data_IF_290635793323
#
_entry.id   IF_290635793323
#
_cell.length_a   1.000
_cell.length_b   1.000
_cell.length_c   1.000
_cell.angle_alpha   90.00
_cell.angle_beta   90.00
_cell.angle_gamma   90.00
#
_symmetry.space_group_name_H-M   'P 1'
#
loop_
_entity.id
_entity.type
_entity.pdbx_description
1 polymer ?
#
# COMPACT_ATOMS: atom_id res chain seq x y z
N UNK A 1 0.65 8.74 -3.84
CA UNK A 1 0.15 8.12 -2.85
C UNK A 1 0.23 9.65 -1.36
N UNK A 2 1.38 9.40 -0.90
CA UNK A 2 1.93 10.63 -0.15
C UNK A 2 1.22 12.09 -0.38
N UNK A 3 1.44 12.68 -1.41
CA UNK A 3 0.89 13.89 -1.92
C UNK A 3 -0.86 13.70 -1.92
N UNK A 4 -1.61 12.86 -2.45
CA UNK A 4 -3.02 12.31 -2.57
C UNK A 4 -3.20 12.47 -1.14
N UNK A 5 -2.78 12.31 -0.64
CA UNK A 5 -3.40 11.87 1.20
C UNK A 5 -2.99 13.07 2.12
N UNK A 6 -2.07 13.84 1.72
CA UNK A 6 -1.17 14.64 2.57
C UNK A 6 -0.42 13.64 3.43
N UNK A 7 0.35 12.65 3.28
CA UNK A 7 0.32 12.15 4.37
C UNK A 7 1.92 11.83 4.87
N UNK A 8 2.21 11.51 6.18
CA UNK A 8 3.74 11.65 6.77
C UNK A 8 4.01 10.11 6.11
N UNK A 9 5.31 10.01 5.45
CA UNK A 9 5.63 8.86 4.30
C UNK A 9 6.86 8.29 5.13
N UNK A 10 7.17 6.89 5.10
CA UNK A 10 7.87 5.98 5.75
C UNK A 10 8.37 5.12 4.59
N UNK A 11 9.68 5.41 4.82
CA UNK A 11 10.23 4.22 3.78
C UNK A 11 11.12 3.00 4.50
N UNK A 12 10.42 1.55 4.33
CA UNK A 12 10.87 0.72 4.84
C UNK A 12 11.88 -0.08 4.34
N UNK A 13 12.87 -0.72 4.83
CA UNK A 13 13.63 -2.08 4.24
C UNK A 13 13.68 -3.04 5.97
N UNK A 14 13.49 -3.89 4.93
CA UNK A 14 13.23 -5.28 6.17
C UNK A 14 14.66 -6.02 5.76
N UNK A 15 16.09 -6.16 5.98
CA UNK A 15 16.98 -7.10 6.13
C UNK A 15 16.55 -8.31 6.85
N UNK A 16 17.06 -9.65 5.56
CA UNK A 16 16.63 -10.78 6.52
C UNK A 16 17.66 -11.08 7.83
N UNK A 17 17.44 -11.86 9.02
CA UNK A 17 18.03 -12.41 9.95
C UNK A 17 19.25 -13.31 9.25
N UNK A 18 20.50 -12.73 9.66
CA UNK A 18 21.49 -14.06 9.69
C UNK A 18 21.41 -14.56 10.72
N UNK A 19 20.86 -15.57 10.32
CA UNK A 19 20.21 -16.80 10.98
C UNK A 19 20.85 -18.30 11.47
N UNK A 20 22.39 -17.50 11.26
CA UNK A 20 23.08 -18.86 11.82
C UNK A 20 24.06 -18.18 13.06
N UNK A 21 24.30 -17.42 13.55
CA UNK A 21 24.81 -16.91 14.67
C UNK A 21 24.21 -16.33 15.87
N UNK A 22 24.22 -16.74 17.17
CA UNK A 22 23.92 -16.69 18.25
C UNK A 22 23.75 -15.21 18.07
N UNK A 23 23.04 -14.61 19.07
CA UNK A 23 22.82 -12.59 18.86
C UNK A 23 23.78 -12.68 19.47
N UNK A 24 24.74 -12.75 20.32
CA UNK A 24 25.63 -12.41 21.28
C UNK A 24 27.01 -12.14 19.88
N UNK A 25 27.11 -13.02 18.67
CA UNK A 25 27.83 -12.64 17.88
C UNK A 25 27.85 -12.05 16.61
N UNK A 26 26.75 -11.88 16.43
CA UNK A 26 25.73 -10.99 15.93
C UNK A 26 26.08 -9.47 16.15
N UNK A 27 25.57 -9.24 17.22
CA UNK A 27 26.26 -7.87 18.57
C UNK A 27 28.06 -7.85 18.03
N UNK A 28 28.55 -8.94 18.48
CA UNK A 28 29.68 -8.58 18.18
C UNK A 28 30.61 -8.35 16.89
N UNK A 29 29.87 -9.30 15.78
CA UNK A 29 30.16 -8.91 14.36
C UNK A 29 29.69 -7.14 14.18
N UNK A 30 28.86 -6.68 14.26
CA UNK A 30 28.13 -5.88 14.42
C UNK A 30 29.16 -4.47 14.06
N UNK A 31 29.41 -4.85 15.80
CA UNK A 31 30.42 -3.48 16.80
C UNK A 31 31.69 -3.77 15.77
N UNK A 32 32.18 -5.41 15.52
CA UNK A 32 33.35 -4.86 13.99
C UNK A 32 33.41 -4.53 13.17
N UNK A 33 31.88 -4.61 12.45
CA UNK A 33 31.78 -3.98 11.00
C UNK A 33 31.68 -2.91 11.26
N UNK A 34 31.05 -1.72 12.31
CA UNK A 34 31.04 -0.61 12.74
C UNK A 34 32.32 -0.09 12.68
N UNK A 35 33.41 -0.35 13.35
CA UNK A 35 34.69 0.06 13.61
C UNK A 35 35.65 -0.21 12.36
N UNK A 36 35.59 -1.14 11.24
CA UNK A 36 35.77 -1.13 9.69
C UNK A 36 35.20 -0.55 8.99
N UNK A 37 34.52 0.26 9.44
CA UNK A 37 33.44 1.37 8.15
C UNK A 37 32.72 0.46 7.27
N UNK A 38 32.39 -0.93 7.53
CA UNK A 38 31.53 -1.49 7.03
C UNK A 38 29.62 -1.16 7.37
N UNK A 39 28.84 -0.70 6.35
CA UNK A 39 27.63 -0.45 6.68
C UNK A 39 26.49 -1.40 7.36
N UNK A 40 25.95 -1.93 8.24
CA UNK A 40 25.22 -2.60 8.38
C UNK A 40 23.87 -2.72 6.93
N UNK A 41 23.75 -4.19 6.73
CA UNK A 41 22.97 -4.81 5.63
C UNK A 41 21.77 -3.79 5.78
N UNK A 42 21.27 -3.40 4.44
CA UNK A 42 20.01 -2.99 4.09
C UNK A 42 19.97 -1.36 3.98
N UNK A 43 21.55 -0.71 4.84
CA UNK A 43 21.62 0.85 4.62
C UNK A 43 21.60 0.83 3.52
N UNK A 44 22.47 0.81 2.06
CA UNK A 44 22.28 0.48 0.90
C UNK A 44 20.82 0.86 0.21
N UNK A 45 19.89 0.36 0.99
CA UNK A 45 18.59 0.63 0.66
C UNK A 45 17.92 1.97 0.74
N UNK A 46 18.27 2.07 1.77
CA UNK A 46 18.38 3.45 2.88
C UNK A 46 18.89 4.72 2.04
N UNK A 47 19.92 4.53 1.59
CA UNK A 47 20.95 5.16 1.31
C UNK A 47 20.61 5.62 -0.79
N UNK A 48 19.87 4.47 -1.45
CA UNK A 48 19.37 4.33 -2.15
C UNK A 48 17.93 5.25 -2.30
N UNK A 49 16.89 4.87 -1.31
CA UNK A 49 15.56 5.92 -0.90
C UNK A 49 16.11 7.03 -0.84
N UNK A 50 16.97 7.49 -0.06
CA UNK A 50 17.16 9.42 -0.18
C UNK A 50 18.09 9.35 -1.17
N UNK A 51 18.45 8.95 -2.07
CA UNK A 51 19.10 9.60 -3.63
C UNK A 51 18.35 10.10 -4.59
N UNK A 52 16.79 8.52 -4.06
CA UNK A 52 15.65 8.82 -5.33
C UNK A 52 14.82 9.87 -4.39
N UNK A 53 14.87 9.91 -3.56
CA UNK A 53 13.95 11.17 -2.85
C UNK A 53 14.59 12.26 -3.16
N UNK A 54 16.46 12.97 -3.29
CA UNK A 54 16.50 13.61 -3.55
C UNK A 54 16.61 14.30 -4.67
N UNK A 55 16.81 12.91 -5.90
CA UNK A 55 16.67 13.49 -7.23
C UNK A 55 15.47 14.20 -7.77
N UNK A 56 14.20 13.49 -7.26
CA UNK A 56 12.80 14.17 -7.13
C UNK A 56 12.51 15.28 -6.41
N UNK A 57 13.42 16.02 -5.81
CA UNK A 57 13.02 16.61 -5.10
C UNK A 57 12.09 16.33 -4.14
N UNK A 58 11.60 15.51 -3.18
CA UNK A 58 10.87 15.21 -1.99
C UNK A 58 11.46 15.25 -1.08
N UNK A 59 12.35 15.90 -0.48
CA UNK A 59 12.91 16.58 0.40
C UNK A 59 13.79 17.74 1.13
N UNK A 60 14.15 18.40 1.84
CA UNK A 60 14.77 19.52 1.82
C UNK A 60 16.02 19.77 1.24
N UNK A 61 16.15 20.79 0.58
CA UNK A 61 17.00 21.08 -0.11
C UNK A 61 18.46 21.09 1.16
N UNK A 62 18.39 21.30 1.79
CA UNK A 62 19.54 21.49 2.81
C UNK A 62 19.73 20.05 3.06
N UNK A 63 19.06 18.65 3.40
CA UNK A 63 19.41 17.36 3.48
C UNK A 63 19.66 17.31 2.40
N UNK A 64 19.55 17.89 1.21
CA UNK A 64 19.81 17.03 -0.12
C UNK A 64 21.94 17.23 -0.46
N UNK A 65 22.47 18.69 0.21
CA UNK A 65 23.40 19.34 0.61
C UNK A 65 24.06 18.38 1.36
N UNK A 66 23.30 18.14 2.74
CA UNK A 66 24.06 17.41 3.79
C UNK A 66 24.46 15.84 2.94
N UNK A 67 24.01 15.52 2.31
CA UNK A 67 23.92 14.22 1.99
C UNK A 67 23.16 12.67 2.97
N UNK A 68 23.17 11.37 2.52
CA UNK A 68 22.77 10.27 3.31
C UNK A 68 23.77 10.60 4.56
N UNK A 69 23.37 10.70 5.83
CA UNK A 69 23.43 10.64 6.96
C UNK A 69 23.55 9.16 8.15
N UNK A 70 24.78 8.26 7.05
CA UNK A 70 25.14 7.25 7.54
C UNK A 70 25.45 6.66 9.21
N UNK A 71 26.04 8.23 9.50
CA UNK A 71 26.41 7.83 10.90
C UNK A 71 25.56 8.67 11.92
N UNK A 72 24.40 8.64 11.54
CA UNK A 72 23.35 9.23 12.10
C UNK A 72 21.80 8.42 11.97
N UNK A 73 22.00 7.11 11.70
CA UNK A 73 20.77 6.10 12.25
C UNK A 73 20.64 6.18 13.79
N UNK A 74 19.18 6.48 14.33
CA UNK A 74 19.17 6.81 15.48
C UNK A 74 18.63 5.23 15.74
N UNK A 75 18.90 4.28 16.74
CA UNK A 75 18.59 3.26 17.12
C UNK A 75 17.51 3.78 18.34
N UNK A 76 16.57 3.09 17.92
CA UNK A 76 14.85 3.66 17.99
C UNK A 76 14.38 2.32 19.17
N UNK A 77 15.56 1.12 19.47
CA UNK A 77 15.29 -0.16 19.83
C UNK A 77 15.10 -1.44 18.91
N UNK A 78 14.92 -2.44 19.47
CA UNK A 78 13.97 -3.79 18.95
C UNK A 78 14.46 -3.88 17.56
N UNK A 79 16.03 -3.95 16.78
CA UNK A 79 16.57 -3.66 15.67
C UNK A 79 15.88 -2.92 15.06
N UNK A 80 15.59 -1.63 15.21
CA UNK A 80 15.00 -0.48 14.57
C UNK A 80 15.73 0.30 14.60
N UNK A 81 16.63 1.31 12.99
CA UNK A 81 17.43 2.26 12.96
C UNK A 81 15.87 3.24 11.95
N UNK A 82 16.65 4.06 12.19
CA UNK A 82 15.46 5.39 12.15
C UNK A 82 16.34 6.55 11.48
N UNK A 83 15.54 7.18 10.13
CA UNK A 83 16.27 8.57 9.45
C UNK A 83 15.45 9.50 9.83
N UNK A 84 15.43 10.72 10.43
CA UNK A 84 14.20 11.68 9.81
C UNK A 84 15.02 12.55 9.01
N UNK A 85 13.58 12.81 8.12
CA UNK A 85 13.95 13.90 6.71
C UNK A 85 12.58 14.64 6.57
N UNK A 86 13.58 16.14 6.62
CA UNK A 86 11.91 17.27 5.86
C UNK A 86 11.39 16.99 4.63
N UNK A 87 10.44 16.34 4.06
CA UNK A 87 9.44 15.97 3.15
C UNK A 87 9.12 17.81 2.82
N UNK A 88 9.22 17.86 1.47
CA UNK A 88 8.22 19.36 0.35
C UNK A 88 7.31 19.14 0.07
N UNK A 89 6.65 17.75 -0.13
CA UNK A 89 5.24 17.27 -0.32
C UNK A 89 5.00 17.19 0.81
N UNK A 90 5.17 16.53 2.19
CA UNK A 90 4.56 16.10 3.32
C UNK A 90 5.58 16.10 3.98
N UNK A 91 5.13 16.65 5.33
CA UNK A 91 5.94 17.24 6.19
C UNK A 91 7.04 16.53 6.72
N UNK A 92 6.58 15.28 7.20
CA UNK A 92 7.88 13.96 7.23
C UNK A 92 7.85 13.35 6.52
N UNK A 93 9.01 13.03 6.26
CA UNK A 93 9.96 11.35 5.67
C UNK A 93 10.79 10.61 6.48
N UNK A 94 10.58 9.48 6.87
CA UNK A 94 11.14 8.87 7.61
C UNK A 94 11.63 7.19 6.79
N UNK A 95 13.21 7.42 6.97
CA UNK A 95 13.56 5.95 6.65
C UNK A 95 13.94 4.91 7.60
N UNK A 96 13.44 4.13 7.26
CA UNK A 96 13.31 2.40 8.58
C UNK A 96 13.86 1.40 8.07
N UNK A 97 15.09 1.18 9.20
CA UNK A 97 15.51 -0.31 8.94
C UNK A 97 15.56 -1.27 9.88
N UNK A 98 14.81 -2.36 9.20
CA UNK A 98 14.58 -3.33 10.37
C UNK A 98 15.35 -4.83 9.90
N UNK A 99 15.65 -5.56 11.00
CA UNK A 99 15.92 -7.01 10.42
C UNK A 99 14.60 -8.00 11.25
N UNK A 100 14.92 -9.24 10.66
CA UNK A 100 13.76 -9.92 11.14
C UNK A 100 13.31 -10.88 9.72
N UNK A 101 12.20 -11.44 9.84
CA UNK A 101 10.79 -11.80 9.14
C UNK A 101 10.12 -11.12 8.62
N UNK A 102 9.91 -10.78 7.44
CA UNK A 102 9.33 -9.72 6.33
C UNK A 102 7.47 -9.31 6.84
N UNK A 103 7.44 -10.43 7.14
CA UNK A 103 5.92 -9.67 7.51
C UNK A 103 5.59 -9.63 9.34
N UNK A 104 6.89 -10.42 10.13
CA UNK A 104 6.24 -9.88 11.21
C UNK A 104 6.98 -8.72 11.40
N UNK A 105 8.36 -8.28 11.03
CA UNK A 105 8.32 -6.56 11.18
C UNK A 105 7.68 -6.00 10.29
N UNK A 106 6.99 -5.71 9.41
CA UNK A 106 5.90 -5.44 9.01
C UNK A 106 5.18 -4.94 9.54
N UNK A 107 4.19 -5.89 10.07
CA UNK A 107 3.33 -6.06 11.19
C UNK A 107 3.62 -5.27 11.89
N UNK A 108 4.62 -5.58 12.81
CA UNK A 108 4.70 -4.75 13.89
C UNK A 108 5.00 -3.63 13.67
N UNK A 109 5.97 -2.71 12.75
CA UNK A 109 6.03 -1.55 12.14
C UNK A 109 4.45 -0.96 11.81
N UNK A 110 3.95 -1.49 11.61
CA UNK A 110 2.13 -0.57 11.12
C UNK A 110 1.64 -1.37 12.16
N UNK A 111 1.49 -1.74 12.90
CA UNK A 111 1.04 -1.36 14.27
C UNK A 111 1.48 -0.96 15.41
N UNK A 112 2.71 -0.15 15.32
CA UNK A 112 3.16 0.91 16.13
C UNK A 112 3.13 2.10 15.44
N UNK A 113 3.15 2.45 14.41
CA UNK A 113 3.46 3.74 13.59
C UNK A 113 1.92 4.01 13.20
N UNK A 114 0.70 3.01 13.51
CA UNK A 114 -0.73 3.16 13.13
C UNK A 114 -0.85 3.67 11.74
N UNK A 115 0.02 2.96 10.29
CA UNK A 115 -0.21 3.82 9.27
C UNK A 115 -1.82 3.64 8.53
N UNK A 116 -2.26 4.42 8.11
CA UNK A 116 -3.50 3.72 7.46
C UNK A 116 -3.09 3.59 6.08
N UNK A 117 -2.65 3.26 5.33
CA UNK A 117 -1.71 2.23 4.03
C UNK A 117 -0.60 2.39 3.82
N UNK A 118 -0.61 1.13 3.56
CA UNK A 118 0.92 0.37 3.68
C UNK A 118 0.91 0.09 1.86
N UNK A 119 2.13 0.48 1.10
CA UNK A 119 2.43 0.45 -0.24
C UNK A 119 3.44 -0.85 -0.06
N UNK A 120 3.37 -1.95 -1.35
CA UNK A 120 3.91 -2.69 -1.42
C UNK A 120 4.11 -3.12 -2.85
N UNK A 121 5.05 -3.73 -3.23
CA UNK A 121 5.67 -4.04 -4.33
C UNK A 121 5.00 -5.32 -5.26
N UNK A 122 4.37 -5.62 -6.06
CA UNK A 122 4.07 -6.70 -5.92
C UNK A 122 4.65 -7.97 -6.61
N UNK A 123 4.82 -8.77 -5.26
CA UNK A 123 5.97 -9.78 -5.26
C UNK A 123 5.93 -10.90 -5.97
N UNK A 124 6.81 -11.40 -6.72
CA UNK A 124 6.85 -13.24 -7.49
C UNK A 124 6.32 -14.15 -6.81
N UNK A 125 6.83 -13.90 -5.38
CA UNK A 125 6.51 -15.04 -4.20
C UNK A 125 4.82 -15.31 -4.08
N UNK A 126 4.68 -15.76 -4.56
CA UNK A 126 2.59 -16.05 -4.66
C UNK A 126 2.47 -15.73 -3.27
N UNK A 127 3.11 -15.96 -2.11
CA UNK A 127 2.53 -15.91 -0.88
C UNK A 127 2.56 -14.45 0.18
N UNK A 128 3.73 -13.72 -0.31
CA UNK A 128 4.05 -12.70 0.31
C UNK A 128 3.11 -12.07 0.39
N UNK A 129 2.09 -11.35 -0.85
CA UNK A 129 1.45 -10.67 -0.90
C UNK A 129 -0.24 -10.88 -0.40
N UNK A 130 0.04 -12.20 -0.39
CA UNK A 130 -1.49 -12.69 0.53
C UNK A 130 -1.27 -12.60 2.09
N UNK A 131 0.47 -13.33 2.66
CA UNK A 131 0.45 -12.53 3.75
C UNK A 131 -0.03 -11.50 4.40
N UNK A 132 0.39 -10.36 3.48
CA UNK A 132 0.54 -8.98 3.89
C UNK A 132 -0.84 -8.67 3.88
N UNK A 133 -1.49 -8.85 3.16
CA UNK A 133 -3.04 -8.28 2.75
C UNK A 133 -4.01 -9.19 4.27
N UNK A 134 -3.29 -10.14 4.82
CA UNK A 134 -3.84 -11.43 5.62
C UNK A 134 -3.58 -10.59 6.93
N UNK A 135 -2.53 -10.44 7.10
CA UNK A 135 -1.49 -10.27 8.67
C UNK A 135 -1.08 -8.62 8.98
N UNK A 136 -1.18 -7.93 7.67
CA UNK A 136 -1.26 -6.50 8.16
C UNK A 136 -2.42 -5.57 8.44
N UNK A 137 -2.42 -4.86 9.50
CA UNK A 137 -3.62 -4.22 9.93
C UNK A 137 -3.92 -2.32 9.31
N UNK A 138 -3.46 -2.37 7.94
CA UNK A 138 -3.49 -1.18 7.07
C UNK A 138 -4.15 -1.23 5.93
N UNK A 139 -5.11 -0.63 5.03
CA UNK A 139 -5.30 -0.76 3.80
C UNK A 139 -3.51 -1.05 2.83
N UNK A 140 -3.83 -1.37 1.98
CA UNK A 140 -2.95 -2.32 1.12
C UNK A 140 -3.12 -1.72 -0.30
N UNK A 141 -1.81 -0.71 -0.68
CA UNK A 141 -1.73 -0.21 -1.69
C UNK A 141 -0.73 -1.66 -2.44
N UNK A 142 -1.21 -2.46 -3.80
CA UNK A 142 0.06 -3.12 -4.32
C UNK A 142 0.24 -2.52 -5.78
N UNK A 143 1.78 -2.03 -6.20
CA UNK A 143 2.05 -1.65 -7.20
C UNK A 143 2.37 -2.93 -8.41
N UNK A 144 2.01 -2.58 -9.32
CA UNK A 144 3.35 -3.76 -10.46
C UNK A 144 4.14 -2.45 -11.20
N UNK A 145 5.14 -3.03 -11.77
CA UNK A 145 5.51 -2.51 -13.14
C UNK A 145 4.18 -1.49 -14.18
N UNK A 146 4.20 -0.36 -13.38
CA UNK A 146 2.74 0.36 -13.87
C UNK A 146 3.40 1.69 -14.38
N UNK A 147 2.88 1.64 -15.84
CA UNK A 147 3.48 3.21 -16.02
C UNK A 147 2.07 4.32 -15.66
N UNK A 148 2.53 4.90 -14.80
CA UNK A 148 1.16 6.13 -14.70
C UNK A 148 1.26 7.05 -15.18
N UNK A 149 1.54 7.35 -16.22
CA UNK A 149 1.24 7.81 -17.62
C UNK A 149 0.44 7.75 -18.08
N UNK A 150 -0.39 6.73 -18.55
CA UNK A 150 -1.85 5.92 -19.06
C UNK A 150 -2.82 5.82 -17.77
N UNK A 151 -2.69 5.99 -16.61
CA UNK A 151 -3.77 5.83 -15.43
C UNK A 151 -4.92 7.30 -16.06
N UNK A 152 -6.04 6.45 -16.39
CA UNK A 152 -6.98 7.47 -17.09
C UNK A 152 -8.34 7.49 -15.93
N UNK A 153 -8.49 6.33 -14.91
CA UNK A 153 -9.73 6.57 -14.24
C UNK A 153 -9.41 5.75 -12.99
N UNK A 154 -10.05 5.95 -11.37
CA UNK A 154 -10.79 4.84 -10.85
C UNK A 154 -11.74 4.04 -10.82
N UNK A 155 -11.44 2.22 -10.82
CA UNK A 155 -12.38 1.64 -10.63
C UNK A 155 -12.51 1.36 -9.19
N UNK A 156 -13.76 1.89 -9.04
CA UNK A 156 -14.17 1.18 -7.89
C UNK A 156 -15.49 0.47 -7.75
N UNK A 157 -15.47 -0.89 -7.57
CA UNK A 157 -16.10 -2.44 -6.90
C UNK A 157 -17.08 -1.92 -6.01
N UNK A 158 -18.18 -1.55 -6.19
CA UNK A 158 -19.30 -1.55 -4.68
C UNK A 158 -20.53 -2.31 -4.54
N UNK A 159 -20.62 -2.85 -3.15
CA UNK A 159 -21.41 -4.01 -2.87
C UNK A 159 -22.18 -3.51 -1.89
N UNK A 160 -23.08 -3.80 -1.01
CA UNK A 160 -23.96 -3.19 -0.27
C UNK A 160 -23.44 -3.41 1.32
N UNK A 161 -21.92 -4.10 1.27
CA UNK A 161 -21.20 -3.33 2.60
C UNK A 161 -21.05 -2.33 3.07
N UNK A 162 -21.01 -2.08 4.33
CA UNK A 162 -20.60 -1.17 5.04
C UNK A 162 -19.15 -0.85 4.32
N UNK A 163 -18.05 -1.40 4.21
CA UNK A 163 -16.77 -1.34 4.10
C UNK A 163 -16.90 -0.40 2.63
N UNK A 164 -17.70 -0.66 1.61
CA UNK A 164 -17.87 -0.28 0.41
C UNK A 164 -17.27 1.45 0.50
N UNK A 165 -18.23 2.17 1.50
CA UNK A 165 -18.53 3.29 1.55
C UNK A 165 -16.87 3.93 2.30
N UNK A 166 -16.23 3.22 3.20
CA UNK A 166 -14.59 3.72 3.05
C UNK A 166 -13.98 3.33 2.02
N UNK A 167 -14.16 2.50 0.96
CA UNK A 167 -13.63 2.46 -0.14
C UNK A 167 -13.73 3.55 -1.34
N UNK A 168 -15.11 3.91 -1.69
CA UNK A 168 -15.56 4.76 -2.24
C UNK A 168 -14.72 6.44 -1.44
N UNK A 169 -14.47 6.37 -0.22
CA UNK A 169 -13.88 8.32 0.35
C UNK A 169 -12.29 7.77 0.22
N UNK A 170 -11.97 6.83 -0.16
CA UNK A 170 -10.23 6.80 -0.68
C UNK A 170 -10.45 6.57 -2.27
N UNK A 171 -11.37 5.93 -3.02
CA UNK A 171 -11.23 6.60 -4.32
C UNK A 171 -11.93 8.22 -4.69
N UNK A 172 -12.02 8.71 -4.20
CA UNK A 172 -12.52 10.71 -4.31
C UNK A 172 -11.41 10.83 -3.67
N UNK A 173 -10.25 10.44 -2.90
CA UNK A 173 -8.84 11.27 -3.00
C UNK A 173 -7.86 10.50 -3.67
N UNK A 174 -7.78 9.49 -4.47
CA UNK A 174 -7.42 9.04 -5.29
C UNK A 174 -7.44 10.08 -6.22
N UNK A 175 -9.00 10.02 -6.93
CA UNK A 175 -9.21 10.39 -8.02
C UNK A 175 -8.93 12.23 -8.44
N UNK A 176 -9.22 12.88 -7.04
CA UNK A 176 -8.97 14.13 -7.32
C UNK A 176 -7.51 14.33 -7.00
N UNK A 177 -6.53 13.70 -6.87
CA UNK A 177 -5.28 13.85 -6.61
C UNK A 177 -4.56 13.24 -7.92
N UNK A 178 -5.28 12.52 -8.72
CA UNK A 178 -4.66 12.68 -10.22
C UNK A 178 -5.76 13.53 -11.15
N UNK A 179 -6.04 14.22 -10.73
CA UNK A 179 -7.61 14.51 -11.78
C UNK A 179 -7.99 13.78 -12.66
N UNK A 180 -7.98 12.96 -12.05
CA UNK A 180 -9.43 11.59 -13.20
C UNK A 180 -10.41 11.07 -12.91
N UNK A 181 -11.50 10.64 -13.19
CA UNK A 181 -12.91 10.31 -13.26
C UNK A 181 -13.13 8.83 -12.16
N UNK A 182 -13.63 8.32 -11.70
CA UNK A 182 -14.36 7.28 -10.93
C UNK A 182 -15.47 6.71 -11.79
N UNK A 183 -15.38 4.88 -12.06
CA UNK A 183 -15.89 3.98 -12.78
C UNK A 183 -16.50 3.41 -11.69
N UNK A 184 -17.80 2.94 -10.92
CA UNK A 184 -18.58 2.91 -10.02
C UNK A 184 -18.80 1.35 -10.85
N UNK A 185 -18.58 0.62 -10.04
CA UNK A 185 -18.88 -0.73 -10.70
C UNK A 185 -19.79 -1.53 -9.47
N UNK A 186 -21.02 -1.80 -10.22
CA UNK A 186 -22.11 -2.67 -9.15
C UNK A 186 -21.86 -3.78 -9.99
N UNK A 187 -21.72 -5.12 -9.40
CA UNK A 187 -21.62 -6.83 -10.02
C UNK A 187 -23.01 -7.29 -9.21
N UNK A 188 -23.85 -7.53 -9.77
CA UNK A 188 -24.94 -8.28 -9.62
C UNK A 188 -24.86 -10.36 -9.42
N UNK A 189 -24.65 -10.42 -8.43
CA UNK A 189 -25.26 -12.02 -8.52
C UNK A 189 -26.28 -12.96 -8.98
N UNK A 190 -26.06 -13.85 -9.78
CA UNK A 190 -27.48 -14.48 -10.06
C UNK A 190 -28.54 -14.61 -9.00
N UNK A 191 -27.70 -14.94 -7.54
CA UNK A 191 -28.70 -15.19 -6.97
C UNK A 191 -28.93 -13.77 -6.12
N UNK A 192 -28.70 -12.85 -6.56
CA UNK A 192 -29.52 -11.95 -5.86
C UNK A 192 -30.53 -11.09 -6.64
N UNK A 193 -31.96 -11.72 -5.74
CA UNK A 193 -33.26 -11.00 -6.19
C UNK A 193 -32.75 -9.47 -6.27
N UNK A 194 -33.54 -8.70 -7.61
CA UNK A 194 -33.76 -7.36 -7.75
C UNK A 194 -34.40 -6.49 -6.72
N UNK A 195 -33.93 -6.09 -5.83
CA UNK A 195 -34.11 -5.40 -4.45
C UNK A 195 -33.36 -4.02 -5.58
N UNK A 196 -34.00 -3.25 -5.62
CA UNK A 196 -34.08 -1.73 -6.45
C UNK A 196 -32.58 -0.98 -5.44
N UNK A 197 -32.19 -0.48 -6.24
CA UNK A 197 -30.80 0.23 -5.92
C UNK A 197 -30.30 0.20 -4.71
N UNK A 198 -29.47 -1.29 -3.62
CA UNK A 198 -29.34 -0.62 -2.76
C UNK A 198 -29.33 -0.06 -1.61
N UNK A 199 -29.37 0.75 -0.62
CA UNK A 199 -29.63 1.52 0.02
C UNK A 199 -27.91 2.61 -0.07
N UNK A 200 -26.98 1.50 0.09
CA UNK A 200 -25.53 1.65 0.23
C UNK A 200 -24.68 2.26 -0.86
N UNK A 201 -24.94 1.49 -2.01
CA UNK A 201 -24.61 1.64 -3.51
C UNK A 201 -24.76 3.45 -3.83
N UNK A 202 -26.08 3.31 -3.41
CA UNK A 202 -27.23 4.52 -3.27
C UNK A 202 -26.21 6.12 -2.74
N UNK A 203 -26.14 5.67 -1.71
CA UNK A 203 -25.25 6.51 -0.56
C UNK A 203 -23.77 6.82 -1.74
N UNK A 204 -23.17 5.88 -1.65
CA UNK A 204 -22.17 5.98 -2.40
C UNK A 204 -21.69 6.81 -3.62
N UNK A 205 -23.02 6.79 -4.38
CA UNK A 205 -23.26 7.25 -6.02
C UNK A 205 -23.16 9.29 -4.98
N UNK A 206 -24.27 9.31 -4.45
CA UNK A 206 -24.59 10.52 -3.96
C UNK A 206 -23.46 11.26 -3.26
N UNK A 207 -22.29 10.84 -2.68
CA UNK A 207 -21.26 11.03 -1.63
C UNK A 207 -19.94 11.48 -3.15
N UNK A 208 -20.20 10.77 -3.93
CA UNK A 208 -19.22 10.74 -4.80
C UNK A 208 -19.60 12.23 -5.62
N UNK A 209 -20.80 11.88 -6.26
CA UNK A 209 -21.17 13.62 -6.96
C UNK A 209 -21.17 14.64 -6.29
N UNK A 210 -21.32 14.61 -4.87
CA UNK A 210 -21.23 15.21 -3.72
C UNK A 210 -19.50 16.33 -3.78
N UNK A 211 -18.59 15.13 -4.16
CA UNK A 211 -17.52 15.48 -4.54
C UNK A 211 -16.82 16.39 -5.05
N UNK A 212 -17.32 16.34 -6.35
CA UNK A 212 -17.70 17.16 -7.57
C UNK A 212 -16.60 16.02 -8.91
N UNK A 213 -16.39 15.28 -8.29
CA UNK A 213 -15.81 13.95 -9.34
C UNK A 213 -16.27 13.56 -10.19
N UNK A 214 -15.86 13.85 -11.85
CA UNK A 214 -16.78 13.07 -12.56
C UNK A 214 -16.88 11.28 -11.89
N UNK A 215 -17.85 11.10 -12.51
CA UNK A 215 -18.39 9.34 -12.56
C UNK A 215 -19.45 9.02 -13.09
N UNK A 216 -19.27 7.24 -13.69
CA UNK A 216 -20.01 6.57 -14.10
C UNK A 216 -20.09 5.32 -13.37
N UNK A 217 -21.94 4.91 -13.35
CA UNK A 217 -22.14 4.04 -12.65
C UNK A 217 -22.09 2.61 -13.65
N UNK A 218 -21.79 1.90 -13.81
CA UNK A 218 -21.66 0.57 -14.53
C UNK A 218 -22.19 -0.83 -13.81
N UNK A 219 -23.65 -1.09 -14.35
CA UNK A 219 -24.14 -2.28 -13.89
C UNK A 219 -24.38 -3.18 -14.49
N UNK A 220 -23.31 -4.70 -14.06
CA UNK A 220 -22.96 -5.81 -14.76
C UNK A 220 -23.85 -6.71 -13.77
N UNK A 221 -23.78 -8.03 -14.82
CA UNK A 221 -24.40 -9.31 -13.67
C UNK A 221 -23.45 -10.09 -14.30
N UNK A 222 -23.40 -11.13 -13.16
CA UNK A 222 -22.29 -12.58 -13.47
C UNK A 222 -21.27 -12.33 -12.03
N UNK A 223 -19.80 -12.87 -12.62
CA UNK A 223 -18.78 -13.26 -11.70
C UNK A 223 -18.33 -12.05 -11.22
N UNK A 224 -18.06 -11.22 -9.66
CA UNK A 224 -17.82 -10.09 -9.66
C UNK A 224 -15.80 -9.95 -9.78
N UNK A 225 -15.26 -10.95 -9.99
CA UNK A 225 -13.79 -10.92 -9.79
C UNK A 225 -13.63 -10.65 -11.21
N UNK A 226 -14.61 -11.15 -12.40
CA UNK A 226 -14.20 -11.46 -13.76
C UNK A 226 -14.76 -10.70 -14.15
N UNK A 227 -15.62 -9.36 -13.82
CA UNK A 227 -16.16 -8.27 -14.23
C UNK A 227 -15.23 -6.89 -13.66
N UNK A 228 -14.47 -7.42 -12.83
CA UNK A 228 -13.53 -6.18 -12.36
C UNK A 228 -12.44 -6.27 -12.68
N UNK A 229 -11.78 -7.68 -13.54
CA UNK A 229 -10.89 -8.01 -14.30
C UNK A 229 -10.96 -7.38 -15.66
N UNK A 230 -11.91 -7.60 -16.31
CA UNK A 230 -12.88 -7.36 -17.69
C UNK A 230 -12.90 -5.72 -17.59
N UNK A 231 -13.32 -4.72 -17.01
CA UNK A 231 -13.33 -3.47 -16.61
C UNK A 231 -12.28 -2.49 -15.99
N UNK A 232 -11.17 -3.13 -15.58
CA UNK A 232 -9.46 -2.94 -15.29
C UNK A 232 -9.22 -2.47 -16.20
N UNK A 233 -8.76 -2.89 -17.87
CA UNK A 233 -8.70 -2.30 -18.86
C UNK A 233 -7.20 -1.70 -18.98
N UNK A 234 -5.99 -2.04 -18.08
CA UNK A 234 -4.74 -1.85 -17.63
C UNK A 234 -4.45 -0.56 -18.11
N UNK A 235 -5.39 0.27 -17.56
CA UNK A 235 -5.78 1.75 -17.68
C UNK A 235 -6.28 2.29 -16.39
N UNK A 236 -6.47 1.89 -15.04
CA UNK A 236 -6.84 1.89 -14.00
C UNK A 236 -6.01 1.87 -12.71
N UNK A 237 -6.49 2.47 -11.60
CA UNK A 237 -6.02 2.31 -9.91
C UNK A 237 -7.60 1.50 -9.62
N UNK A 238 -7.45 0.00 -9.47
CA UNK A 238 -8.71 -0.55 -8.50
C UNK A 238 -8.81 -0.23 -7.06
N UNK A 239 -9.85 0.57 -6.82
CA UNK A 239 -9.66 0.82 -5.08
C UNK A 239 -11.11 0.30 -4.55
N UNK A 240 -10.60 -1.02 -3.85
CA UNK A 240 -11.57 -2.28 -3.89
C UNK A 240 -11.58 -2.40 -1.85
N UNK A 241 -12.99 -2.55 -1.45
CA UNK A 241 -12.72 -2.93 -0.27
C UNK A 241 -11.89 -4.33 0.32
N UNK A 242 -11.57 -4.24 1.37
CA UNK A 242 -10.79 -5.79 2.34
C UNK A 242 -12.13 -6.57 2.26
N UNK A 243 -12.25 -8.04 1.96
CA UNK A 243 -12.96 -9.21 2.75
C UNK A 243 -13.63 -9.43 3.78
N UNK A 244 -14.62 -9.31 4.23
CA UNK A 244 -15.41 -9.17 5.47
C UNK A 244 -15.07 -10.39 6.01
N UNK A 245 -14.63 -11.75 5.14
CA UNK A 245 -14.28 -13.49 5.90
C UNK A 245 -13.15 -12.78 6.84
N UNK A 246 -12.94 -13.66 7.73
CA UNK A 246 -11.88 -14.15 8.98
C UNK A 246 -11.31 -15.04 7.63
N UNK A 247 -9.75 -14.68 8.84
CA UNK A 247 -7.81 -15.59 7.96
C UNK A 247 -8.58 -16.37 7.51
N UNK A 248 -9.22 -17.30 8.50
CA UNK A 248 -9.35 -18.77 8.21
C UNK A 248 -10.21 -19.25 6.82
N UNK A 249 -11.39 -18.31 6.91
CA UNK A 249 -12.38 -18.09 5.34
C UNK A 249 -11.63 -18.23 4.40
N UNK A 250 -11.10 -16.87 4.23
CA UNK A 250 -10.16 -16.32 3.56
C UNK A 250 -8.69 -17.32 2.38
N UNK A 251 -8.61 -18.87 3.61
CA UNK A 251 -7.35 -18.77 2.99
C UNK A 251 -8.18 -20.47 2.23
N UNK A 252 -9.25 -20.53 2.71
CA UNK A 252 -10.29 -21.84 2.22
C UNK A 252 -11.15 -21.34 1.03
N UNK A 253 -11.88 -20.31 0.94
CA UNK A 253 -12.29 -19.99 -0.20
C UNK A 253 -11.66 -18.78 -1.10
N UNK A 254 -10.80 -18.59 -0.98
CA UNK A 254 -9.72 -17.35 -1.73
C UNK A 254 -10.81 -15.92 -0.93
N UNK A 255 -10.22 -15.03 -1.42
CA UNK A 255 -10.61 -13.55 -1.15
C UNK A 255 -11.08 -12.96 -2.71
N UNK A 256 -12.18 -12.13 -3.05
CA UNK A 256 -12.37 -11.66 -4.43
C UNK A 256 -10.96 -10.69 -4.33
N UNK A 257 -10.54 -9.50 -3.43
CA UNK A 257 -9.24 -8.72 -3.69
C UNK A 257 -8.05 -9.55 -4.19
N UNK A 258 -7.95 -10.73 -3.49
CA UNK A 258 -6.96 -11.51 -3.64
C UNK A 258 -6.84 -12.25 -5.22
N UNK A 259 -8.17 -12.34 -5.57
CA UNK A 259 -7.94 -12.96 -6.94
C UNK A 259 -8.13 -12.04 -7.38
N UNK A 260 -8.81 -10.63 -7.85
CA UNK A 260 -8.22 -9.69 -8.83
C UNK A 260 -7.17 -9.65 -8.62
N UNK A 261 -6.25 -9.35 -7.51
CA UNK A 261 -4.87 -9.23 -7.65
C UNK A 261 -3.72 -9.46 -8.28
N UNK A 262 -4.33 -11.31 -8.37
CA UNK A 262 -3.25 -12.11 -9.13
C UNK A 262 -3.47 -11.97 -10.37
N UNK A 263 -4.67 -11.26 -10.61
CA UNK A 263 -5.17 -11.53 -12.50
C UNK A 263 -4.89 -10.57 -12.95
N UNK A 264 -4.61 -9.38 -12.12
CA UNK A 264 -4.68 -7.86 -12.93
C UNK A 264 -3.21 -7.41 -12.89
N UNK A 265 -2.69 -6.70 -13.50
CA UNK A 265 -1.70 -6.14 -13.67
C UNK A 265 -1.68 -4.35 -13.80
N UNK A 266 -2.96 -4.16 -12.89
CA UNK A 266 -2.90 -2.69 -12.42
C UNK A 266 -2.76 -2.34 -11.12
N UNK A 267 -2.33 -1.46 -10.57
CA UNK A 267 -2.49 -1.20 -9.15
C UNK A 267 -3.99 -1.02 -8.73
N UNK A 268 -3.58 -1.92 -7.26
CA UNK A 268 -4.94 -2.04 -6.30
C UNK A 268 -5.05 -2.03 -5.40
N UNK A 269 -5.55 -0.88 -4.83
CA UNK A 269 -5.86 -0.44 -3.01
C UNK A 269 -6.90 -1.25 -2.40
N UNK A 270 -6.61 -2.19 -1.26
CA UNK A 270 -7.20 -2.88 -0.83
C UNK A 270 -7.78 -2.04 0.32
N UNK A 271 -8.96 -1.90 0.81
CA UNK A 271 -9.30 -0.61 1.87
C UNK A 271 -9.77 -1.59 2.86
N UNK A 272 -8.98 -1.65 4.37
CA UNK A 272 -9.58 -2.12 5.37
C UNK A 272 -10.42 -0.95 6.58
#
# INVERSE_FOLDING_TARGET
>A
VAQAFNAKTTIIDVGGKVSEFSSQLVELAQDQMESWDFDPPGVDVLEWAFNYLSENSLIDAKQIETGFPKNRLIDDGEDRKLVYLSGTVCEDVNLILRHGEIITELREEVQFGKYDVTIVGKSQKRNMSHDLIQYINSSILVVNEYDDENFNRVLLPVDNFPGSMKAAKYAIRVAISYDVGIDILNVLDENESNNEDSSNVSKIIKLIRRSGVDHKYIKEDGDPVEKIIEKSNNDKIIVMRASNMSPIKRYFRGSKPLSVMNSCNVPILIVK
#
